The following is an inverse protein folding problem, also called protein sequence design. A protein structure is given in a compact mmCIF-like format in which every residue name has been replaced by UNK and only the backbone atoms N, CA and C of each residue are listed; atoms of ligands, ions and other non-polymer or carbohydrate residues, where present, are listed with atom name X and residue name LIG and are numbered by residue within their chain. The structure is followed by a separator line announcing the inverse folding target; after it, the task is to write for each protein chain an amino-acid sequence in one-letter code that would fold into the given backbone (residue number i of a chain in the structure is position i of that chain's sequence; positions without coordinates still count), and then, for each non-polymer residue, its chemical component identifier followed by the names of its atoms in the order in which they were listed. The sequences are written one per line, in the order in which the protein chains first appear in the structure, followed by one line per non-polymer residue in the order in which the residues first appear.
data_IF_585824624680
#
_entry.id   IF_585824624680
#
_cell.length_a   1.000
_cell.length_b   1.000
_cell.length_c   1.000
_cell.angle_alpha   90.00
_cell.angle_beta   90.00
_cell.angle_gamma   90.00
#
_symmetry.space_group_name_H-M   'P 1'
#
loop_
_entity.id
_entity.type
_entity.pdbx_description
1 polymer ?
#
# COMPACT_ATOMS: atom_id res chain seq x y z
N UNK A 1 21.26 26.36 -81.35
CA UNK A 1 20.60 27.07 -80.59
C UNK A 1 18.92 26.87 -80.73
N UNK A 2 18.74 26.17 -79.31
CA UNK A 2 17.56 26.51 -78.86
C UNK A 2 17.72 25.98 -77.34
N UNK A 3 18.89 25.47 -77.37
CA UNK A 3 18.81 25.20 -75.42
C UNK A 3 19.67 26.29 -74.48
N UNK A 4 18.21 27.60 -74.23
CA UNK A 4 18.46 28.64 -73.41
C UNK A 4 17.53 28.93 -72.94
N UNK A 5 16.30 28.53 -73.10
CA UNK A 5 14.77 29.69 -72.75
C UNK A 5 13.33 28.56 -72.57
N UNK A 6 13.69 27.74 -72.02
CA UNK A 6 12.77 26.71 -70.67
C UNK A 6 13.11 26.51 -69.58
N UNK A 7 14.12 27.71 -68.71
CA UNK A 7 14.84 27.56 -66.91
C UNK A 7 14.25 28.55 -66.20
N UNK A 8 12.77 28.84 -67.00
CA UNK A 8 11.77 30.31 -66.35
C UNK A 8 10.51 29.94 -65.95
N UNK A 9 10.14 28.30 -65.80
CA UNK A 9 9.34 27.72 -65.26
C UNK A 9 9.09 26.80 -64.25
N UNK A 10 10.61 27.15 -62.41
CA UNK A 10 10.75 25.81 -62.05
C UNK A 10 10.98 27.11 -61.02
N UNK A 11 10.90 27.53 -60.64
CA UNK A 11 10.85 28.93 -59.19
C UNK A 11 10.08 29.78 -58.62
N UNK A 12 9.06 29.00 -58.50
CA UNK A 12 7.41 29.59 -58.09
C UNK A 12 7.19 28.50 -57.32
N UNK A 13 7.91 28.26 -55.93
CA UNK A 13 7.15 27.79 -54.57
C UNK A 13 8.38 27.22 -53.90
N UNK A 14 9.14 28.68 -53.54
CA UNK A 14 9.68 28.40 -51.85
C UNK A 14 10.07 30.18 -51.65
N UNK A 15 9.89 30.36 -50.32
CA UNK A 15 9.67 31.45 -49.52
C UNK A 15 8.15 31.70 -49.70
N UNK A 16 7.63 31.06 -48.52
CA UNK A 16 6.72 32.25 -47.48
C UNK A 16 5.92 31.06 -46.25
N UNK A 17 6.71 30.28 -45.05
CA UNK A 17 6.14 30.06 -44.10
C UNK A 17 7.05 29.96 -43.11
N UNK A 18 8.04 30.94 -42.54
CA UNK A 18 8.85 31.12 -41.40
C UNK A 18 7.93 31.76 -40.32
N UNK A 19 7.43 31.30 -39.66
CA UNK A 19 6.36 31.76 -38.81
C UNK A 19 5.04 31.67 -38.41
N UNK A 20 4.86 30.18 -37.41
CA UNK A 20 3.68 29.95 -36.35
C UNK A 20 3.99 28.76 -35.94
N UNK A 21 4.80 28.14 -35.08
CA UNK A 21 4.40 27.50 -34.22
C UNK A 21 5.52 27.52 -33.41
N UNK A 22 5.14 28.56 -32.75
CA UNK A 22 4.78 28.97 -30.96
C UNK A 22 4.56 27.72 -30.55
N UNK A 23 4.64 26.77 -30.57
CA UNK A 23 4.50 25.51 -29.41
C UNK A 23 3.96 26.08 -28.60
N UNK A 24 3.23 26.74 -27.92
CA UNK A 24 2.75 27.13 -26.27
C UNK A 24 2.91 25.01 -25.81
N UNK A 25 4.04 24.85 -25.65
CA UNK A 25 4.40 24.33 -24.69
C UNK A 25 4.25 24.50 -23.36
N UNK A 26 2.52 24.31 -23.33
CA UNK A 26 1.75 24.31 -21.87
C UNK A 26 2.77 22.95 -21.28
N UNK A 27 3.38 23.40 -20.15
CA UNK A 27 3.59 23.09 -19.34
C UNK A 27 3.13 21.34 -18.71
N UNK A 28 2.14 21.01 -19.44
CA UNK A 28 1.58 20.18 -18.54
C UNK A 28 2.81 19.52 -18.05
N UNK A 29 2.57 19.67 -16.58
CA UNK A 29 3.20 18.84 -15.50
C UNK A 29 3.21 17.16 -15.82
N UNK A 30 4.21 16.65 -16.06
CA UNK A 30 4.60 15.27 -15.89
C UNK A 30 3.63 14.64 -14.99
N UNK A 31 3.20 13.75 -14.95
CA UNK A 31 1.98 12.86 -14.53
C UNK A 31 2.83 11.97 -13.37
N UNK A 32 3.07 12.29 -12.06
CA UNK A 32 4.19 11.68 -11.26
C UNK A 32 3.31 10.48 -10.98
N UNK A 33 3.78 9.04 -11.31
CA UNK A 33 3.04 7.77 -11.51
C UNK A 33 3.58 7.50 -10.40
N UNK A 34 4.74 7.63 -9.87
CA UNK A 34 5.18 6.51 -8.37
C UNK A 34 5.58 7.78 -7.40
N UNK A 35 4.37 7.02 -6.38
CA UNK A 35 4.43 7.97 -4.54
C UNK A 35 4.95 7.64 -3.54
N UNK A 36 6.15 6.24 -3.64
CA UNK A 36 6.37 5.82 -2.64
C UNK A 36 7.47 4.87 -2.87
N UNK A 37 8.56 4.30 -2.48
CA UNK A 37 9.08 2.81 -2.46
C UNK A 37 9.39 2.66 -1.25
N UNK A 38 9.25 1.01 -1.00
CA UNK A 38 10.08 0.81 0.35
C UNK A 38 10.68 -1.04 -0.18
N UNK A 39 11.47 -1.55 0.54
CA UNK A 39 11.41 -2.62 0.34
C UNK A 39 11.26 -3.18 -1.36
N UNK A 40 10.68 -4.26 -1.30
CA UNK A 40 10.38 -4.69 -2.82
C UNK A 40 8.82 -4.16 -3.53
N UNK A 41 8.32 -3.38 -2.73
CA UNK A 41 7.07 -2.48 -3.09
C UNK A 41 7.11 -1.37 -4.10
N UNK A 42 6.47 -0.55 -4.91
CA UNK A 42 6.26 0.19 -5.66
C UNK A 42 4.70 0.74 -5.34
N UNK A 43 4.66 2.01 -5.07
CA UNK A 43 3.18 2.83 -5.05
C UNK A 43 3.29 3.59 -6.08
N UNK A 44 2.33 3.32 -6.79
CA UNK A 44 1.81 3.95 -7.77
C UNK A 44 0.41 4.61 -8.07
N UNK A 45 -0.15 5.18 -8.80
CA UNK A 45 -1.16 6.03 -8.84
C UNK A 45 -1.95 6.44 -10.39
N UNK A 46 -2.75 5.97 -10.40
CA UNK A 46 -3.63 5.93 -11.91
C UNK A 46 -4.05 7.01 -12.26
N UNK A 47 -4.12 7.74 -13.50
CA UNK A 47 -5.48 8.44 -13.45
C UNK A 47 -6.54 8.02 -14.00
N UNK A 48 -7.73 8.89 -13.91
CA UNK A 48 -9.36 8.19 -14.03
C UNK A 48 -9.81 9.33 -15.52
N UNK A 49 -9.19 9.19 -16.50
CA UNK A 49 -9.91 9.89 -17.97
C UNK A 49 -11.05 9.79 -18.02
N UNK A 50 -12.18 11.10 -18.35
CA UNK A 50 -13.61 10.47 -18.61
C UNK A 50 -14.29 10.42 -17.57
N UNK A 51 -14.00 10.73 -16.47
CA UNK A 51 -14.59 10.81 -15.03
C UNK A 51 -15.26 12.28 -14.99
N UNK A 52 -14.85 13.13 -15.66
CA UNK A 52 -14.94 14.96 -15.11
C UNK A 52 -16.26 15.22 -16.09
N UNK A 53 -16.67 14.29 -17.14
CA UNK A 53 -17.32 14.24 -18.32
C UNK A 53 -18.50 13.72 -18.09
N UNK A 54 -18.56 12.64 -17.23
CA UNK A 54 -19.80 11.92 -16.66
C UNK A 54 -20.71 12.54 -15.99
N UNK A 55 -22.57 12.55 -16.49
CA UNK A 55 -23.25 13.14 -16.02
C UNK A 55 -23.25 12.62 -14.28
N UNK A 56 -23.96 13.32 -13.54
CA UNK A 56 -24.10 13.67 -12.11
C UNK A 56 -24.68 12.19 -11.92
N UNK A 57 -25.37 11.78 -12.20
CA UNK A 57 -26.00 10.40 -11.90
C UNK A 57 -25.00 9.21 -11.97
N UNK A 58 -24.31 9.14 -13.19
CA UNK A 58 -23.25 8.40 -12.99
C UNK A 58 -21.83 8.17 -12.36
N UNK A 59 -21.72 9.96 -11.85
CA UNK A 59 -20.69 9.90 -10.99
C UNK A 59 -21.26 9.47 -9.37
N UNK A 60 -22.37 9.94 -9.04
CA UNK A 60 -23.06 9.22 -7.95
C UNK A 60 -22.79 8.32 -7.85
N UNK A 61 -23.53 7.20 -8.75
CA UNK A 61 -23.71 5.94 -8.69
C UNK A 61 -22.29 5.06 -8.42
N UNK A 62 -20.80 5.87 -9.10
CA UNK A 62 -19.38 5.37 -9.32
C UNK A 62 -19.25 5.62 -7.24
N UNK A 63 -19.48 6.71 -7.32
CA UNK A 63 -19.37 7.54 -5.55
C UNK A 63 -19.95 6.23 -4.63
N UNK A 64 -21.10 5.95 -4.83
CA UNK A 64 -21.63 4.93 -3.88
C UNK A 64 -21.23 3.66 -3.79
N UNK A 65 -20.48 3.18 -5.06
CA UNK A 65 -19.90 1.72 -5.41
C UNK A 65 -18.57 1.93 -5.03
N UNK A 66 -17.96 2.90 -4.88
CA UNK A 66 -16.30 3.03 -4.28
C UNK A 66 -16.38 3.12 -2.72
N UNK A 67 -17.58 4.13 -2.26
CA UNK A 67 -17.68 3.44 -0.68
C UNK A 67 -17.88 2.60 -0.26
N UNK A 68 -19.01 1.73 -1.22
CA UNK A 68 -19.12 0.19 -0.63
C UNK A 68 -17.86 -0.80 -1.03
N UNK A 69 -16.75 -0.47 -2.19
CA UNK A 69 -15.65 -1.47 -1.77
C UNK A 69 -14.43 -0.93 -0.48
N UNK A 70 -14.83 0.23 -0.63
CA UNK A 70 -13.60 1.05 0.65
C UNK A 70 -13.94 0.65 2.06
N UNK A 71 -15.63 0.02 2.24
CA UNK A 71 -15.85 -0.55 3.25
C UNK A 71 -15.57 -1.98 3.82
N UNK A 72 -15.07 -2.84 2.53
CA UNK A 72 -14.49 -4.54 2.48
C UNK A 72 -13.13 -4.39 3.13
N UNK A 73 -12.37 -3.36 3.18
CA UNK A 73 -11.05 -3.35 3.99
C UNK A 73 -11.03 -4.15 5.11
N UNK A 74 -11.24 -3.90 6.51
CA UNK A 74 -11.25 -4.27 7.16
C UNK A 74 -11.54 -5.95 7.77
N UNK A 75 -13.38 -6.61 6.90
CA UNK A 75 -13.06 -7.97 6.39
C UNK A 75 -11.81 -8.52 5.83
N UNK A 76 -11.06 -7.92 4.77
CA UNK A 76 -9.91 -8.81 4.31
C UNK A 76 -8.65 -8.43 5.42
N UNK A 77 -8.51 -7.92 6.67
CA UNK A 77 -7.73 -7.67 7.55
C UNK A 77 -8.00 -9.08 8.29
N UNK A 78 -9.10 -9.15 8.89
CA UNK A 78 -9.59 -9.88 9.77
C UNK A 78 -9.74 -11.64 8.65
N UNK A 79 -9.37 -12.02 7.29
CA UNK A 79 -10.01 -13.30 7.14
C UNK A 79 -7.96 -13.18 6.94
N UNK A 80 -7.21 -12.50 6.69
CA UNK A 80 -5.51 -12.73 6.59
C UNK A 80 -5.20 -13.11 7.78
N UNK A 81 -5.75 -12.59 8.92
CA UNK A 81 -5.08 -13.19 10.19
C UNK A 81 -5.91 -12.32 11.51
N UNK A 82 -6.82 -13.64 12.31
CA UNK A 82 -7.38 -12.91 13.45
C UNK A 82 -6.67 -11.88 14.38
N UNK A 83 -5.49 -11.52 14.39
CA UNK A 83 -4.59 -10.60 15.26
C UNK A 83 -4.36 -9.31 14.02
N UNK A 84 -4.86 -9.56 12.48
CA UNK A 84 -4.37 -7.81 11.75
C UNK A 84 -5.18 -6.93 12.39
N UNK A 85 -6.57 -6.83 12.78
CA UNK A 85 -7.33 -5.35 12.75
C UNK A 85 -5.87 -4.74 14.50
N UNK A 86 -5.99 -5.52 15.07
CA UNK A 86 -5.17 -5.15 16.41
C UNK A 86 -3.87 -4.79 16.48
N UNK A 87 -3.15 -5.55 15.16
CA UNK A 87 -1.74 -5.27 15.12
C UNK A 87 -1.93 -4.05 14.60
N UNK A 88 -2.76 -3.77 13.22
CA UNK A 88 -2.51 -2.60 12.43
C UNK A 88 -3.02 -1.04 13.51
N UNK A 89 -4.31 -1.07 13.90
CA UNK A 89 -4.52 0.09 15.53
C UNK A 89 -3.76 0.66 16.16
N UNK A 90 -2.89 -1.00 16.19
CA UNK A 90 -1.81 -0.64 17.51
C UNK A 90 -0.79 0.28 16.54
N UNK A 91 0.00 -0.08 15.55
CA UNK A 91 0.92 0.03 14.97
C UNK A 91 0.58 1.62 14.30
N UNK A 92 -1.13 1.83 13.63
CA UNK A 92 -1.75 3.24 13.53
C UNK A 92 -1.46 4.32 15.02
N UNK A 93 -1.94 3.89 16.15
CA UNK A 93 -2.19 4.79 17.02
C UNK A 93 -1.01 4.77 17.37
N UNK A 94 0.10 4.11 17.06
CA UNK A 94 1.57 4.44 17.59
C UNK A 94 1.79 5.65 16.40
N UNK A 95 2.05 5.36 15.32
CA UNK A 95 2.07 6.70 13.64
C UNK A 95 1.59 7.79 14.00
N UNK A 96 -0.10 7.69 14.85
CA UNK A 96 -0.31 9.10 14.59
C UNK A 96 0.10 9.59 16.42
N UNK A 97 0.61 9.22 17.15
CA UNK A 97 0.51 10.09 18.46
C UNK A 97 2.15 10.06 18.93
N UNK A 98 2.68 9.48 18.17
CA UNK A 98 4.63 10.01 18.03
C UNK A 98 4.99 11.25 17.67
N UNK A 99 5.29 11.77 19.48
CA UNK A 99 5.78 13.10 19.34
C UNK A 99 7.21 13.11 19.01
N UNK A 100 8.43 11.88 18.94
CA UNK A 100 9.76 12.19 18.76
C UNK A 100 10.36 12.01 17.50
N UNK A 101 11.42 12.05 17.48
CA UNK A 101 11.88 11.81 15.94
C UNK A 101 11.37 10.80 15.45
N UNK A 102 11.15 11.48 13.84
CA UNK A 102 10.69 10.52 12.76
C UNK A 102 11.85 10.15 11.99
N UNK A 103 13.34 10.91 12.06
CA UNK A 103 14.29 10.27 10.90
C UNK A 103 15.35 9.41 11.72
N UNK A 104 15.02 8.71 12.94
CA UNK A 104 15.80 7.89 13.50
C UNK A 104 15.50 6.16 13.18
N UNK A 105 16.69 5.38 12.79
CA UNK A 105 16.84 4.61 11.98
C UNK A 105 15.48 3.22 12.55
N UNK A 106 15.43 3.40 13.83
CA UNK A 106 14.38 2.72 14.73
C UNK A 106 12.76 3.11 14.11
N UNK A 107 12.29 4.31 14.12
CA UNK A 107 11.25 4.63 13.79
C UNK A 107 11.03 4.68 12.04
N UNK A 108 12.21 4.91 11.11
CA UNK A 108 11.90 4.45 9.83
C UNK A 108 11.90 2.77 9.19
N UNK A 109 12.52 2.56 10.11
CA UNK A 109 12.11 0.70 10.26
C UNK A 109 10.68 0.45 10.54
N UNK A 110 10.19 0.75 11.84
CA UNK A 110 8.70 1.28 12.07
C UNK A 110 7.60 1.47 11.00
N UNK A 111 7.80 2.43 10.51
CA UNK A 111 7.49 2.99 9.22
C UNK A 111 7.27 2.24 8.31
N UNK A 112 8.00 2.03 8.03
CA UNK A 112 8.46 0.92 6.40
C UNK A 112 7.80 -0.35 6.94
N UNK A 113 7.48 -1.01 8.43
CA UNK A 113 7.03 -1.96 8.72
C UNK A 113 5.47 -1.96 8.54
N UNK A 114 4.66 -0.45 8.94
CA UNK A 114 3.41 -0.40 9.08
C UNK A 114 2.89 -0.09 7.57
N UNK A 115 3.77 0.16 6.32
CA UNK A 115 3.34 0.61 5.39
C UNK A 115 3.30 -0.91 4.13
N UNK A 116 4.12 -2.06 5.07
CA UNK A 116 4.13 -3.12 4.61
C UNK A 116 2.64 -3.83 5.12
N UNK A 117 2.31 -3.40 6.42
CA UNK A 117 1.07 -3.84 6.70
C UNK A 117 -0.13 -3.66 5.91
N UNK A 118 0.09 -2.31 5.97
CA UNK A 118 -0.89 -1.20 4.98
C UNK A 118 -1.42 -2.08 3.38
N UNK A 119 0.30 -2.22 2.61
CA UNK A 119 0.05 -2.75 1.63
C UNK A 119 -0.50 -4.67 1.59
N UNK A 120 -0.08 -5.14 2.19
CA UNK A 120 -0.51 -6.51 2.05
C UNK A 120 -1.28 -7.02 2.96
N UNK A 121 -2.29 -6.19 3.44
CA UNK A 121 -3.46 -6.32 4.18
C UNK A 121 -3.27 -7.34 5.54
N UNK A 122 -2.07 -6.97 6.25
CA UNK A 122 -1.83 -7.94 7.35
C UNK A 122 0.00 -7.94 7.69
N UNK A 123 0.16 -8.94 8.17
CA UNK A 123 1.58 -9.19 8.53
C UNK A 123 2.63 -10.24 7.64
N UNK A 124 1.89 -10.53 6.90
CA UNK A 124 2.68 -11.32 5.88
C UNK A 124 2.87 -10.67 4.57
N UNK A 125 3.75 -11.10 3.94
CA UNK A 125 4.20 -10.58 2.61
C UNK A 125 2.90 -11.34 1.36
N UNK A 126 2.64 -9.83 1.03
CA UNK A 126 1.26 -10.41 -0.39
C UNK A 126 1.35 -11.45 -1.37
N UNK A 127 2.50 -11.79 -1.61
CA UNK A 127 3.18 -12.85 -2.92
C UNK A 127 3.42 -13.83 -1.90
N UNK A 128 4.52 -14.27 -1.46
CA UNK A 128 4.95 -15.33 -0.65
C UNK A 128 4.51 -15.76 0.40
N UNK A 129 3.65 -15.11 1.02
CA UNK A 129 2.63 -15.43 2.53
C UNK A 129 3.90 -15.61 3.17
N UNK A 130 4.94 -15.35 3.63
CA UNK A 130 5.92 -14.96 4.62
C UNK A 130 5.71 -14.23 5.49
N UNK A 131 5.97 -14.44 6.91
CA UNK A 131 5.85 -13.16 7.79
C UNK A 131 6.59 -12.21 7.58
N UNK A 132 6.59 -10.68 7.92
CA UNK A 132 7.48 -9.94 7.93
C UNK A 132 8.07 -10.12 9.26
N UNK A 133 9.49 -9.67 8.91
CA UNK A 133 10.25 -9.87 10.52
C UNK A 133 10.39 -7.93 10.76
N UNK A 134 10.31 -7.60 11.85
CA UNK A 134 10.34 -6.16 11.91
C UNK A 134 11.92 -5.72 12.26
N UNK A 135 12.37 -4.55 11.81
CA UNK A 135 14.33 -4.13 11.79
C UNK A 135 14.17 -3.30 12.78
N UNK A 136 13.14 -3.31 13.79
CA UNK A 136 13.14 -2.34 14.78
C UNK A 136 13.14 -3.15 16.44
N UNK A 137 13.68 -2.73 17.18
CA UNK A 137 13.67 -3.49 18.65
C UNK A 137 12.21 -3.88 18.92
N UNK A 138 12.08 -5.16 20.00
CA UNK A 138 11.12 -5.17 20.52
C UNK A 138 10.82 -4.12 21.69
N UNK A 139 12.20 -4.09 22.15
CA UNK A 139 11.85 -2.85 23.37
C UNK A 139 11.62 -1.41 22.60
N UNK A 140 11.85 -0.83 21.79
CA UNK A 140 11.62 0.08 20.53
C UNK A 140 9.87 0.73 20.77
N UNK A 141 9.16 -0.94 20.02
CA UNK A 141 8.19 -1.30 19.70
C UNK A 141 7.19 -0.83 21.39
N UNK A 142 7.60 -1.58 22.35
CA UNK A 142 7.13 -1.47 23.98
C UNK A 142 7.10 0.04 24.28
N UNK A 143 8.05 0.72 23.78
CA UNK A 143 8.49 2.26 24.57
C UNK A 143 7.38 2.81 23.66
N UNK A 144 7.08 2.43 22.28
CA UNK A 144 6.50 3.39 21.56
C UNK A 144 4.91 3.28 21.64
N UNK A 145 4.70 2.06 22.06
CA UNK A 145 3.28 1.85 22.14
C UNK A 145 2.72 2.35 24.24
N UNK A 146 3.59 2.06 25.09
CA UNK A 146 3.67 2.91 26.20
C UNK A 146 3.46 4.73 26.01
N UNK A 147 4.46 5.55 24.84
CA UNK A 147 3.69 6.30 24.57
C UNK A 147 2.11 7.06 24.47
N UNK A 148 1.79 6.09 23.48
CA UNK A 148 0.10 6.40 22.98
C UNK A 148 -0.62 6.43 24.77
N UNK A 149 -1.94 7.23 24.31
CA UNK A 149 -2.88 7.61 24.99
C UNK A 149 -3.68 5.98 25.01
N UNK A 150 -4.13 5.17 25.84
CA UNK A 150 -4.64 4.42 26.12
C UNK A 150 -6.20 3.88 25.21
N UNK A 151 -6.42 5.21 25.10
CA UNK A 151 -7.75 5.37 24.49
C UNK A 151 -7.88 5.49 23.07
N UNK A 152 -6.56 5.66 22.66
CA UNK A 152 -5.90 5.63 21.04
C UNK A 152 -5.15 4.12 20.83
N UNK A 153 -5.44 3.14 21.90
CA UNK A 153 -5.11 1.81 21.30
C UNK A 153 -6.17 0.70 21.36
N UNK A 154 -6.08 -0.03 20.31
CA UNK A 154 -7.16 -1.44 19.97
C UNK A 154 -7.63 -1.66 21.95
N UNK A 155 -8.92 -1.86 22.56
CA UNK A 155 -9.31 -2.63 23.77
C UNK A 155 -9.79 -4.13 23.34
N UNK A 156 -9.78 -4.28 22.03
CA UNK A 156 -10.18 -5.90 21.80
C UNK A 156 -9.45 -6.57 22.62
N UNK A 157 -8.06 -6.61 22.94
CA UNK A 157 -7.06 -7.74 23.97
C UNK A 157 -6.80 -7.35 25.04
N UNK A 158 -7.63 -6.12 25.66
CA UNK A 158 -7.88 -6.13 27.19
C UNK A 158 -7.34 -4.48 27.55
N UNK A 159 -6.22 -4.97 28.40
CA UNK A 159 -5.29 -3.91 28.71
C UNK A 159 -4.10 -3.46 27.83
N UNK A 160 -3.47 -2.29 28.36
CA UNK A 160 -2.23 -1.87 27.11
C UNK A 160 -1.00 -3.16 27.41
N UNK A 161 -1.24 -3.65 28.78
CA UNK A 161 -0.35 -4.89 28.90
C UNK A 161 -0.56 -6.17 28.26
N UNK A 162 -1.80 -7.02 28.32
CA UNK A 162 -2.51 -7.75 27.66
C UNK A 162 -2.13 -7.63 25.97
N UNK A 163 -2.81 -6.58 25.41
CA UNK A 163 -1.80 -6.16 23.78
C UNK A 163 -0.37 -6.23 23.80
N UNK A 164 0.24 -5.68 24.63
CA UNK A 164 1.82 -5.79 24.42
C UNK A 164 2.14 -7.69 24.41
N UNK A 165 1.34 -8.00 25.38
CA UNK A 165 2.14 -9.74 26.24
C UNK A 165 1.67 -10.42 25.10
N UNK A 166 0.20 -9.86 24.07
CA UNK A 166 -0.25 -10.98 22.88
C UNK A 166 0.43 -10.60 21.37
N UNK A 167 0.46 -9.01 21.33
CA UNK A 167 1.05 -8.73 19.95
C UNK A 167 2.92 -8.76 20.34
N UNK A 168 3.21 -8.62 20.99
CA UNK A 168 4.72 -9.06 20.66
C UNK A 168 5.49 -9.93 19.94
N UNK A 169 4.73 -11.06 20.91
CA UNK A 169 5.42 -12.76 20.35
C UNK A 169 5.00 -12.63 19.11
N UNK A 170 3.81 -12.52 18.67
CA UNK A 170 3.23 -12.49 17.37
C UNK A 170 4.09 -12.01 16.39
N UNK A 171 4.05 -10.58 16.52
CA UNK A 171 5.39 -9.93 15.55
C UNK A 171 6.54 -10.00 15.64
N UNK A 172 7.31 -10.32 16.51
CA UNK A 172 8.73 -10.32 16.57
C UNK A 172 9.10 -11.91 16.67
N UNK A 173 8.07 -13.20 16.97
CA UNK A 173 9.16 -14.17 16.99
C UNK A 173 8.98 -14.67 15.63
N UNK A 174 10.08 -15.10 14.95
CA UNK A 174 9.49 -15.23 13.31
C UNK A 174 9.11 -17.12 13.36
N UNK A 175 9.32 -17.78 14.68
CA UNK A 175 8.36 -18.94 14.13
C UNK A 175 6.73 -19.08 14.29
N UNK A 176 6.22 -18.10 14.90
CA UNK A 176 5.01 -17.96 15.55
C UNK A 176 4.03 -16.96 13.94
N UNK A 177 3.01 -18.12 13.63
CA UNK A 177 2.36 -17.80 11.91
C UNK A 177 3.49 -17.24 11.26
N UNK A 178 4.06 -18.24 10.79
CA UNK A 178 5.43 -17.97 9.70
C UNK A 178 4.97 -17.99 8.67
N UNK A 179 3.65 -18.16 8.02
CA UNK A 179 3.19 -17.90 6.66
C UNK A 179 2.16 -17.85 6.61
N UNK A 180 1.36 -17.22 5.93
CA UNK A 180 0.05 -17.03 5.46
C UNK A 180 -0.75 -17.97 5.25
N UNK A 181 -0.38 -18.94 4.02
CA UNK A 181 -1.14 -19.96 3.64
C UNK A 181 0.34 -21.20 3.63
N UNK A 182 0.42 -22.12 4.23
CA UNK A 182 0.73 -22.98 4.42
C UNK A 182 0.98 -24.32 2.96
N UNK A 183 1.44 -24.72 2.26
CA UNK A 183 1.48 -25.69 0.92
C UNK A 183 2.49 -26.91 1.08
N UNK A 184 2.96 -26.98 2.25
CA UNK A 184 3.87 -28.34 2.92
C UNK A 184 2.76 -29.52 2.99
N UNK A 185 3.65 -30.34 1.73
CA UNK A 185 3.49 -32.11 2.22
C UNK A 185 3.76 -32.63 3.37
N UNK A 186 2.41 -33.22 3.97
CA UNK A 186 2.86 -33.87 5.42
C UNK A 186 2.58 -32.98 6.68
N UNK A 187 1.81 -31.66 6.69
CA UNK A 187 1.75 -31.16 7.76
C UNK A 187 0.31 -30.56 7.62
N UNK A 188 -0.43 -30.73 8.66
CA UNK A 188 -1.92 -29.91 8.61
C UNK A 188 -2.24 -28.68 8.56
N UNK A 189 -2.24 -28.17 6.87
CA UNK A 189 -2.47 -27.24 6.08
C UNK A 189 -3.20 -25.76 6.37
N UNK A 190 -4.50 -26.55 7.55
CA UNK A 190 -5.29 -25.32 8.20
C UNK A 190 -4.54 -24.91 9.31
N UNK A 191 -3.74 -25.73 10.80
CA UNK A 191 -3.19 -25.71 11.84
C UNK A 191 -2.10 -24.59 11.31
N UNK A 192 -1.38 -25.06 10.49
CA UNK A 192 -0.15 -24.64 10.07
C UNK A 192 -0.17 -23.24 8.98
N UNK A 193 -1.24 -22.32 9.02
CA UNK A 193 -1.35 -21.29 8.39
C UNK A 193 -2.11 -20.35 9.20
N UNK A 194 -1.54 -19.35 9.04
CA UNK A 194 -2.10 -18.12 10.14
C UNK A 194 -3.77 -18.06 9.71
N UNK A 195 -4.10 -17.49 8.57
CA UNK A 195 -5.38 -17.08 7.85
C UNK A 195 -6.55 -17.30 8.53
N UNK A 196 -7.19 -16.43 8.89
CA UNK A 196 -8.58 -16.74 9.69
C UNK A 196 -10.10 -17.16 8.90
N UNK A 197 -9.90 -18.46 8.28
CA UNK A 197 -10.76 -18.96 7.94
C UNK A 197 -11.45 -20.27 8.54
N UNK A 198 -10.76 -20.81 9.15
CA UNK A 198 -10.96 -22.04 10.28
C UNK A 198 -10.00 -21.64 11.45
N UNK A 199 -10.99 -21.91 12.48
CA UNK A 199 -10.39 -21.97 14.19
C UNK A 199 -10.74 -23.23 14.72
N UNK A 200 -9.41 -23.87 15.24
CA UNK A 200 -9.83 -24.71 16.35
C UNK A 200 -10.05 -26.23 15.46
N UNK A 201 -9.92 -25.88 14.28
CA UNK A 201 -10.03 -26.99 13.26
C UNK A 201 -8.87 -27.48 12.72
N UNK A 202 -8.83 -28.79 12.73
CA UNK A 202 -7.55 -29.60 11.67
C UNK A 202 -8.32 -29.85 10.21
N UNK A 203 -6.87 -30.09 9.19
CA UNK A 203 -7.60 -30.19 7.76
C UNK A 203 -8.75 -31.58 7.27
N UNK A 204 -8.20 -32.36 8.44
CA UNK A 204 -8.64 -33.64 8.58
C UNK A 204 -10.29 -33.81 8.88
N UNK A 205 -10.97 -33.06 9.67
CA UNK A 205 -12.69 -32.72 9.75
C UNK A 205 -12.95 -31.64 9.17
#
# INVERSE_FOLDING_TARGET
MKNLLYFTLMSIFAVATFTSCSSDKSNAEEFDWVIDKFDDVKIIRYQVPGFAELPLQQKQLIYYLSEAALCGRDIMFDQNFKYNLAIRRTLEGVYNNHKGERESAEWLAFEKYLKKVWFANGIHHHYSGDKFTPEFSQEYFFQLVKGVPADKLPSELGSVEELLSTLTPIIFDPTLYAVKINQKEGEDLLQTSAMNYYEGLTQAE
#
